data_IF_399042258130
#
_entry.id   IF_399042258130
#
_cell.length_a   1.000
_cell.length_b   1.000
_cell.length_c   1.000
_cell.angle_alpha   90.00
_cell.angle_beta   90.00
_cell.angle_gamma   90.00
#
_symmetry.space_group_name_H-M   'P 1'
#
loop_
_entity.id
_entity.type
_entity.pdbx_description
1 polymer ?
#
# COMPACT_ATOMS: atom_id res chain seq x y z
N UNK A 1 74.18 -31.37 31.43
CA UNK A 1 72.45 -30.44 31.61
C UNK A 1 71.94 -30.01 30.29
N UNK A 2 71.28 -30.22 29.40
CA UNK A 2 70.66 -30.05 28.64
C UNK A 2 68.85 -29.58 28.71
N UNK A 3 68.19 -28.59 28.96
CA UNK A 3 67.14 -27.86 29.31
C UNK A 3 66.20 -28.54 27.98
N UNK A 4 65.17 -29.43 29.25
CA UNK A 4 63.90 -29.83 28.16
C UNK A 4 62.62 -28.76 28.01
N UNK A 5 62.52 -28.65 26.27
CA UNK A 5 61.40 -27.75 25.76
C UNK A 5 59.96 -27.99 26.04
N UNK A 6 59.03 -27.46 26.99
CA UNK A 6 58.36 -28.14 26.83
C UNK A 6 57.40 -26.83 25.71
N UNK A 7 56.51 -28.08 25.37
CA UNK A 7 55.57 -27.14 24.21
C UNK A 7 54.40 -27.11 24.95
N UNK A 8 53.49 -25.88 24.60
CA UNK A 8 52.16 -26.00 25.09
C UNK A 8 51.14 -26.48 23.88
N UNK A 9 50.54 -27.67 24.36
CA UNK A 9 49.17 -28.08 24.11
C UNK A 9 48.20 -26.62 23.59
N UNK A 10 47.97 -26.38 22.66
CA UNK A 10 47.19 -25.43 22.19
C UNK A 10 45.63 -26.17 21.97
N UNK A 11 44.66 -26.33 22.49
CA UNK A 11 43.59 -27.04 23.11
C UNK A 11 42.58 -25.93 21.56
N UNK A 12 42.60 -26.26 20.44
CA UNK A 12 41.83 -25.56 19.30
C UNK A 12 40.29 -26.19 19.52
N UNK A 13 39.61 -25.59 20.46
CA UNK A 13 37.99 -25.75 20.14
C UNK A 13 37.70 -25.07 19.18
N UNK A 14 37.33 -26.59 18.39
CA UNK A 14 36.07 -26.44 16.72
C UNK A 14 34.84 -26.19 17.32
N UNK A 15 34.71 -24.80 17.21
CA UNK A 15 33.11 -24.26 17.41
C UNK A 15 32.43 -24.66 16.25
N UNK A 16 31.76 -25.76 16.31
CA UNK A 16 30.94 -25.92 15.30
C UNK A 16 29.50 -24.97 15.00
N UNK A 17 29.69 -23.71 14.16
CA UNK A 17 29.02 -23.13 13.71
C UNK A 17 27.64 -23.81 13.21
N UNK A 18 26.40 -24.70 14.50
CA UNK A 18 25.53 -24.78 13.46
C UNK A 18 24.86 -23.82 12.10
N UNK A 19 24.77 -24.29 11.10
CA UNK A 19 23.90 -23.16 10.69
C UNK A 19 22.72 -23.35 11.12
N UNK A 20 22.22 -22.26 11.03
CA UNK A 20 20.65 -21.92 11.38
C UNK A 20 19.94 -22.37 10.39
N UNK A 21 19.69 -23.43 10.05
CA UNK A 21 18.82 -23.76 8.63
C UNK A 21 17.09 -23.11 9.01
N UNK A 22 16.54 -22.42 8.45
CA UNK A 22 15.16 -22.01 8.15
C UNK A 22 14.45 -23.03 8.16
N UNK A 23 13.44 -23.58 8.85
CA UNK A 23 12.27 -24.55 9.09
C UNK A 23 11.08 -23.99 8.34
N UNK A 24 10.86 -25.32 7.52
CA UNK A 24 9.19 -24.89 6.79
C UNK A 24 8.33 -25.22 8.01
N UNK A 25 7.37 -24.38 8.30
CA UNK A 25 6.25 -24.34 9.29
C UNK A 25 4.78 -24.97 8.34
N UNK A 26 4.47 -25.93 7.90
CA UNK A 26 3.58 -26.30 7.09
C UNK A 26 1.96 -26.50 8.19
N UNK A 27 1.08 -25.74 7.84
CA UNK A 27 -0.09 -25.63 8.31
C UNK A 27 -1.59 -25.98 7.48
N UNK A 28 -2.50 -26.75 8.57
CA UNK A 28 -3.57 -26.95 7.49
C UNK A 28 -4.49 -27.69 8.06
N UNK A 29 -5.53 -28.48 7.43
CA UNK A 29 -5.95 -29.74 7.80
C UNK A 29 -4.80 -30.67 7.56
N UNK A 30 -4.96 -31.81 8.22
CA UNK A 30 -4.16 -32.78 8.27
C UNK A 30 -2.04 -32.23 8.42
N UNK A 31 -2.06 -31.03 8.71
CA UNK A 31 -0.55 -30.93 8.90
C UNK A 31 0.03 -30.92 10.25
N UNK A 32 1.08 -30.57 10.31
CA UNK A 32 1.42 -30.78 11.76
C UNK A 32 0.92 -29.14 13.15
N UNK A 33 1.04 -28.44 12.30
CA UNK A 33 -0.03 -27.02 12.65
C UNK A 33 -1.31 -26.97 12.33
N UNK A 34 -2.31 -27.48 12.69
CA UNK A 34 -3.91 -27.35 12.58
C UNK A 34 -3.97 -25.79 11.94
N UNK A 35 -3.53 -24.80 12.75
CA UNK A 35 -3.73 -23.53 12.63
C UNK A 35 -2.95 -22.35 12.34
N UNK A 36 -2.87 -21.31 11.92
CA UNK A 36 -1.53 -20.28 11.65
C UNK A 36 -0.57 -20.05 12.97
N UNK A 37 -1.82 -19.52 13.96
CA UNK A 37 -0.95 -19.18 15.27
C UNK A 37 -0.48 -20.27 15.84
N UNK A 38 -0.97 -21.30 15.87
CA UNK A 38 0.08 -22.38 16.32
C UNK A 38 1.39 -22.53 15.89
N UNK A 39 1.37 -22.45 14.64
CA UNK A 39 3.02 -22.06 13.92
C UNK A 39 3.53 -21.40 14.43
N UNK A 40 3.30 -19.96 14.09
CA UNK A 40 3.58 -18.86 14.49
C UNK A 40 3.96 -18.88 15.95
N UNK A 41 3.62 -19.32 16.81
CA UNK A 41 3.78 -19.66 18.10
C UNK A 41 4.78 -20.26 18.81
N UNK A 42 5.24 -21.02 17.61
CA UNK A 42 6.64 -21.99 17.72
C UNK A 42 7.93 -21.55 16.69
N UNK A 43 7.33 -20.60 15.77
CA UNK A 43 8.33 -20.14 14.54
C UNK A 43 9.53 -19.36 15.13
N UNK A 44 10.93 -19.19 14.56
CA UNK A 44 12.12 -19.19 15.00
C UNK A 44 12.45 -17.82 13.88
N UNK A 45 13.06 -17.13 14.27
CA UNK A 45 13.66 -16.51 13.17
C UNK A 45 14.21 -16.99 12.31
N UNK A 46 14.19 -16.65 10.91
CA UNK A 46 14.22 -17.41 9.59
C UNK A 46 13.36 -18.02 8.74
N UNK A 47 12.09 -18.77 9.73
CA UNK A 47 11.23 -19.43 9.44
C UNK A 47 11.08 -18.91 8.09
N UNK A 48 9.64 -20.17 7.59
CA UNK A 48 8.78 -20.01 6.70
C UNK A 48 7.48 -20.89 7.03
N UNK A 49 6.37 -20.24 7.31
CA UNK A 49 5.34 -20.55 7.55
C UNK A 49 4.11 -20.75 6.38
N UNK A 50 3.80 -22.12 5.56
CA UNK A 50 3.17 -22.28 4.71
C UNK A 50 2.04 -22.59 5.10
N UNK A 51 0.76 -22.08 4.99
CA UNK A 51 -0.75 -21.99 5.25
C UNK A 51 -1.41 -22.44 3.84
N UNK A 52 -2.29 -23.47 4.21
CA UNK A 52 -2.68 -24.21 3.35
C UNK A 52 -3.83 -23.16 2.74
N UNK A 53 -4.01 -23.02 1.80
CA UNK A 53 -4.93 -22.23 0.61
C UNK A 53 -6.50 -22.93 0.63
N UNK A 54 -7.50 -21.61 0.60
CA UNK A 54 -8.95 -22.30 0.43
C UNK A 54 -9.58 -23.18 1.44
N UNK A 55 -9.09 -22.75 2.45
CA UNK A 55 -9.78 -22.70 3.98
C UNK A 55 -9.87 -21.76 5.14
N UNK A 56 -10.81 -21.68 5.74
CA UNK A 56 -11.09 -20.08 6.57
C UNK A 56 -10.54 -21.08 7.74
N UNK A 57 -9.72 -20.12 8.39
CA UNK A 57 -9.21 -19.96 9.86
C UNK A 57 -9.81 -19.37 10.58
N UNK A 58 -11.27 -19.42 11.05
CA UNK A 58 -11.69 -18.89 12.28
C UNK A 58 -11.25 -18.74 13.76
N UNK A 59 -11.28 -17.24 14.14
CA UNK A 59 -11.09 -16.87 15.37
C UNK A 59 -9.43 -17.30 15.55
N UNK A 60 -8.62 -17.48 14.89
CA UNK A 60 -7.27 -17.79 14.73
C UNK A 60 -5.85 -16.81 14.68
N UNK A 61 -6.66 -15.48 15.72
CA UNK A 61 -6.04 -14.60 16.45
C UNK A 61 -4.66 -14.41 17.47
N UNK A 62 -3.55 -13.92 17.12
CA UNK A 62 -2.33 -14.15 17.75
C UNK A 62 -1.65 -12.76 17.17
N UNK A 63 -0.11 -12.73 18.23
CA UNK A 63 1.09 -12.30 18.00
C UNK A 63 2.28 -12.42 17.62
N UNK A 64 2.31 -12.36 16.42
CA UNK A 64 3.90 -12.94 16.07
C UNK A 64 4.95 -12.04 16.43
N UNK A 65 5.67 -12.43 17.55
CA UNK A 65 7.05 -11.92 17.88
C UNK A 65 8.09 -12.46 17.62
N UNK A 66 7.93 -13.84 16.22
CA UNK A 66 9.61 -13.89 15.57
C UNK A 66 9.68 -12.88 14.42
N UNK A 67 10.85 -12.32 14.55
CA UNK A 67 11.40 -11.72 13.54
C UNK A 67 11.70 -12.48 12.26
N UNK A 68 12.55 -11.74 11.30
CA UNK A 68 12.85 -12.36 9.53
C UNK A 68 12.40 -13.64 9.79
N UNK A 69 10.82 -13.52 9.74
CA UNK A 69 9.85 -14.56 9.55
C UNK A 69 9.01 -14.28 8.26
N UNK A 70 8.81 -15.89 7.31
CA UNK A 70 7.90 -15.73 6.49
C UNK A 70 6.43 -16.22 6.33
N UNK A 71 4.96 -16.05 6.23
CA UNK A 71 4.04 -16.44 6.67
C UNK A 71 3.11 -16.29 5.18
N UNK A 72 3.04 -17.12 4.64
CA UNK A 72 2.26 -17.35 3.48
C UNK A 72 0.94 -18.41 3.20
N UNK A 73 0.52 -18.25 2.27
CA UNK A 73 -0.31 -18.85 1.83
C UNK A 73 -0.09 -19.91 0.68
N UNK A 74 -0.16 -21.02 0.46
CA UNK A 74 -0.22 -21.96 -0.56
C UNK A 74 -1.45 -22.79 -1.08
N UNK A 75 -1.01 -23.43 -2.00
CA UNK A 75 -2.23 -24.07 -2.45
C UNK A 75 -3.52 -23.92 -2.83
N UNK A 76 -3.83 -21.93 -3.29
CA UNK A 76 -4.90 -21.11 -2.90
C UNK A 76 -4.89 -19.97 -1.73
N UNK A 77 -5.76 -19.33 -1.62
CA UNK A 77 -5.45 -18.77 -0.59
C UNK A 77 -6.23 -18.58 0.40
N UNK A 78 -5.22 -18.70 1.71
CA UNK A 78 -6.20 -19.12 3.43
C UNK A 78 -6.78 -17.88 3.61
N UNK A 79 -8.20 -17.91 4.36
CA UNK A 79 -9.04 -17.07 4.95
C UNK A 79 -8.62 -16.93 6.13
N UNK A 80 -8.46 -15.69 6.77
CA UNK A 80 -8.30 -15.54 8.54
C UNK A 80 -8.86 -14.49 9.03
N UNK A 81 -10.29 -14.73 9.30
CA UNK A 81 -11.29 -14.91 9.92
C UNK A 81 -10.98 -14.49 11.18
N UNK A 82 -11.19 -13.17 11.49
CA UNK A 82 -11.23 -12.65 13.18
C UNK A 82 -12.31 -13.17 13.82
N UNK A 83 -13.51 -13.48 13.40
CA UNK A 83 -14.96 -14.13 14.22
C UNK A 83 -15.22 -13.87 15.50
N UNK A 84 -14.82 -12.08 15.63
CA UNK A 84 -15.42 -11.36 17.08
C UNK A 84 -13.70 -11.53 18.04
N UNK A 85 -13.05 -12.96 17.58
CA UNK A 85 -11.74 -12.65 18.61
C UNK A 85 -10.39 -11.41 17.88
N UNK A 86 -9.67 -11.17 18.79
CA UNK A 86 -8.66 -10.43 18.21
C UNK A 86 -7.20 -10.44 19.66
N UNK A 87 -6.31 -10.15 18.55
CA UNK A 87 -4.50 -10.32 19.54
C UNK A 87 -4.86 -9.17 20.16
N UNK A 88 -4.23 -9.12 21.63
CA UNK A 88 -4.15 -7.96 22.48
C UNK A 88 -5.51 -7.04 22.40
N UNK A 89 -6.48 -6.98 21.67
CA UNK A 89 -7.00 -5.85 22.03
C UNK A 89 -7.08 -4.60 21.02
N UNK A 90 -5.93 -5.49 19.91
CA UNK A 90 -5.67 -4.62 18.61
C UNK A 90 -6.09 -5.32 17.29
N UNK A 91 -6.58 -6.42 16.96
CA UNK A 91 -6.43 -6.87 15.32
C UNK A 91 -6.14 -8.17 15.57
N UNK A 92 -6.16 -8.87 14.09
CA UNK A 92 -6.19 -10.22 13.86
C UNK A 92 -4.84 -10.84 14.32
N UNK A 93 -4.13 -10.50 13.72
CA UNK A 93 -2.32 -10.81 13.94
C UNK A 93 -1.77 -9.12 14.66
N UNK A 94 -1.31 -9.60 15.22
CA UNK A 94 -0.52 -8.13 15.75
C UNK A 94 1.20 -8.64 15.97
N UNK A 95 1.86 -7.84 14.40
CA UNK A 95 3.23 -8.29 14.07
C UNK A 95 4.47 -7.23 15.12
N UNK A 96 4.66 -7.81 16.01
CA UNK A 96 5.61 -7.43 16.93
C UNK A 96 7.06 -8.09 16.51
N UNK A 97 7.16 -8.49 15.93
CA UNK A 97 8.52 -9.55 14.98
C UNK A 97 8.82 -7.93 14.03
N UNK A 98 10.01 -8.00 13.89
CA UNK A 98 10.58 -7.33 12.51
C UNK A 98 10.99 -7.98 11.57
N UNK A 99 11.06 -7.48 10.40
CA UNK A 99 11.16 -7.83 8.99
C UNK A 99 10.20 -9.05 8.85
N UNK A 100 9.47 -9.15 8.92
CA UNK A 100 8.15 -9.97 8.71
C UNK A 100 7.17 -9.89 7.50
N UNK A 101 7.09 -11.10 6.76
CA UNK A 101 7.22 -11.13 5.20
C UNK A 101 5.21 -11.94 5.51
N UNK A 102 4.67 -11.08 5.22
CA UNK A 102 3.02 -11.76 4.79
C UNK A 102 2.62 -12.06 3.15
N UNK A 103 2.38 -12.90 2.90
CA UNK A 103 1.88 -13.43 1.33
C UNK A 103 1.01 -14.20 0.89
N UNK A 104 0.38 -13.76 0.13
CA UNK A 104 -1.01 -14.44 -0.37
C UNK A 104 -2.11 -14.82 0.50
N UNK A 105 -2.73 -14.09 1.92
CA UNK A 105 -3.58 -14.38 2.70
C UNK A 105 -5.03 -13.47 2.61
N UNK A 106 -6.08 -13.62 2.64
CA UNK A 106 -7.41 -13.09 2.58
C UNK A 106 -7.41 -12.81 4.24
N UNK A 107 -7.76 -11.51 4.83
CA UNK A 107 -7.98 -11.24 6.49
C UNK A 107 -9.50 -10.22 6.47
N UNK A 108 -9.84 -10.78 6.95
CA UNK A 108 -11.27 -9.71 7.46
C UNK A 108 -12.31 -10.09 8.84
N UNK A 109 -12.74 -9.05 9.06
CA UNK A 109 -13.73 -9.24 10.35
C UNK A 109 -13.10 -8.53 12.04
N UNK A 110 -11.59 -8.13 11.50
CA UNK A 110 -11.16 -7.42 12.62
C UNK A 110 -11.86 -6.23 13.77
N UNK A 111 -12.71 -6.69 14.75
CA UNK A 111 -13.37 -5.54 15.52
C UNK A 111 -13.06 -5.75 16.48
N UNK A 112 -12.89 -4.77 17.37
CA UNK A 112 -11.98 -4.55 18.49
C UNK A 112 -12.66 -3.43 19.83
N UNK A 113 -12.75 -3.53 20.91
CA UNK A 113 -13.85 -2.47 22.07
C UNK A 113 -13.41 -0.94 21.84
N UNK A 114 -12.22 -0.66 20.86
CA UNK A 114 -12.08 1.00 21.17
C UNK A 114 -12.09 1.53 19.22
N UNK A 115 -12.97 0.51 18.91
CA UNK A 115 -12.86 0.64 17.46
C UNK A 115 -12.17 0.97 16.08
N UNK A 116 -10.66 0.32 16.60
CA UNK A 116 -9.76 0.40 15.85
C UNK A 116 -8.85 -0.71 15.64
N UNK A 117 -9.65 -1.76 15.41
CA UNK A 117 -9.12 -3.46 15.09
C UNK A 117 -8.61 -3.38 13.77
N UNK A 118 -7.49 -3.77 13.37
CA UNK A 118 -7.09 -4.19 12.33
C UNK A 118 -6.84 -5.31 11.86
N UNK A 119 -6.76 -6.15 10.12
CA UNK A 119 -6.10 -7.27 10.23
C UNK A 119 -4.80 -7.63 10.02
N UNK A 120 -4.32 -6.53 9.98
CA UNK A 120 -2.66 -6.55 10.50
C UNK A 120 -2.40 -5.29 11.63
N UNK A 121 -2.22 -5.18 12.69
CA UNK A 121 -1.21 -4.46 13.32
C UNK A 121 -0.01 -4.21 13.90
N UNK A 122 0.53 -3.34 12.85
CA UNK A 122 2.35 -3.77 13.07
C UNK A 122 3.09 -2.34 13.80
N UNK A 123 3.54 -3.13 15.12
CA UNK A 123 4.46 -2.64 16.17
C UNK A 123 5.65 -2.94 15.73
N UNK A 124 6.85 -3.99 14.62
CA UNK A 124 7.86 -4.23 14.72
C UNK A 124 8.71 -3.46 13.80
N UNK A 125 9.87 -3.29 13.40
CA UNK A 125 10.60 -2.59 12.14
C UNK A 125 10.30 -3.45 10.91
N UNK A 126 10.27 -2.56 10.41
CA UNK A 126 10.07 -3.30 8.47
C UNK A 126 8.53 -4.26 8.66
N UNK A 127 8.18 -4.27 7.67
CA UNK A 127 7.34 -5.19 6.77
C UNK A 127 6.51 -4.99 5.38
N UNK A 128 6.77 -6.52 5.15
CA UNK A 128 6.31 -6.77 3.70
C UNK A 128 4.67 -7.51 3.48
N UNK A 129 4.22 -6.76 2.45
CA UNK A 129 2.43 -7.61 2.47
C UNK A 129 2.93 -8.06 0.97
N UNK A 130 2.28 -9.36 0.53
CA UNK A 130 2.53 -9.01 -1.10
C UNK A 130 1.61 -10.16 -1.42
N UNK A 131 0.41 -9.69 -2.27
CA UNK A 131 -0.70 -10.39 -2.91
C UNK A 131 -1.93 -10.72 -2.06
N UNK A 132 -2.24 -9.99 -1.07
CA UNK A 132 -2.98 -10.15 -0.13
C UNK A 132 -4.30 -9.84 -0.07
N UNK A 133 -5.46 -9.63 0.74
CA UNK A 133 -6.77 -9.26 0.28
C UNK A 133 -7.34 -8.94 1.56
N UNK A 134 -6.90 -7.59 1.89
CA UNK A 134 -8.14 -7.44 3.67
C UNK A 134 -8.84 -5.99 3.39
N UNK A 135 -9.76 -6.64 3.86
CA UNK A 135 -11.28 -6.18 3.79
C UNK A 135 -12.40 -6.42 4.74
N UNK A 136 -13.31 -5.57 5.19
CA UNK A 136 -14.08 -5.87 6.26
C UNK A 136 -13.84 -6.15 7.53
N UNK A 137 -12.80 -5.09 8.16
CA UNK A 137 -12.16 -4.70 9.05
C UNK A 137 -12.56 -3.21 10.04
N UNK A 138 -12.37 -2.68 11.32
CA UNK A 138 -11.96 -1.35 10.84
C UNK A 138 -10.55 -0.95 10.30
N UNK A 139 -10.08 -1.49 10.49
CA UNK A 139 -8.49 -1.40 9.48
C UNK A 139 -8.01 -2.21 8.62
N UNK A 140 -7.46 -2.33 7.77
CA UNK A 140 -6.90 -2.94 7.27
C UNK A 140 -5.47 -3.29 7.81
N UNK A 141 -4.94 -2.02 7.61
CA UNK A 141 -3.23 -2.19 8.24
C UNK A 141 -3.21 -1.18 9.41
N UNK A 142 -2.70 -0.79 10.51
CA UNK A 142 -2.86 -0.08 10.93
C UNK A 142 -1.50 -0.40 11.83
N UNK A 143 -0.25 0.87 11.68
CA UNK A 143 1.12 1.19 11.92
C UNK A 143 1.07 2.40 13.28
N UNK A 144 2.35 2.21 14.51
CA UNK A 144 1.88 3.41 15.30
C UNK A 144 3.46 4.18 14.79
N UNK A 145 4.30 4.41 15.80
CA UNK A 145 5.36 5.71 15.12
C UNK A 145 6.53 4.69 15.18
N UNK A 146 7.56 4.81 14.22
CA UNK A 146 8.97 4.20 14.04
C UNK A 146 9.68 4.51 12.46
N UNK A 147 10.76 5.44 13.45
CA UNK A 147 11.00 6.19 12.32
C UNK A 147 12.15 5.22 10.97
N UNK A 148 12.66 4.17 11.99
CA UNK A 148 13.74 3.02 11.41
C UNK A 148 13.15 1.96 10.40
N UNK A 149 11.50 2.08 10.70
CA UNK A 149 10.97 0.82 9.83
C UNK A 149 10.45 1.49 8.51
N UNK A 150 10.50 0.25 7.27
CA UNK A 150 10.17 0.53 6.13
C UNK A 150 9.23 -0.74 5.64
N UNK A 151 7.99 0.01 5.37
CA UNK A 151 7.08 -0.76 4.80
C UNK A 151 6.98 -0.85 3.47
N UNK A 152 6.65 -2.24 2.57
CA UNK A 152 6.43 -2.23 1.49
C UNK A 152 5.15 -2.97 1.43
N UNK A 153 3.94 -2.63 0.27
CA UNK A 153 3.26 -3.69 0.02
C UNK A 153 3.08 -3.51 -1.38
N UNK A 154 2.73 -4.61 -2.21
CA UNK A 154 2.50 -4.72 -3.17
C UNK A 154 1.81 -5.95 -3.68
N UNK A 155 0.78 -5.66 -4.84
CA UNK A 155 -0.18 -6.09 -5.48
C UNK A 155 -1.49 -7.11 -4.62
N UNK A 156 -1.63 -5.96 -3.85
CA UNK A 156 -2.59 -6.75 -2.45
C UNK A 156 -3.57 -5.47 -2.72
N UNK A 157 -4.84 -5.73 -2.50
CA UNK A 157 -5.97 -5.07 -2.12
C UNK A 157 -6.64 -5.05 -0.78
N UNK A 158 -7.42 -4.24 -0.93
CA UNK A 158 -7.85 -3.23 0.32
C UNK A 158 -9.17 -2.95 -0.12
N UNK A 159 -10.22 -3.60 0.52
CA UNK A 159 -11.86 -2.87 0.23
C UNK A 159 -12.77 -2.77 1.46
N UNK A 160 -13.58 -1.59 1.42
CA UNK A 160 -14.27 -1.81 2.62
C UNK A 160 -14.04 -2.06 4.31
N UNK A 161 -12.56 -1.47 4.10
CA UNK A 161 -12.42 -1.44 6.12
C UNK A 161 -12.69 0.05 6.36
N UNK A 162 -13.19 0.16 7.33
CA UNK A 162 -13.57 1.31 8.32
C UNK A 162 -14.62 0.63 8.95
N UNK A 163 -14.97 1.71 10.28
CA UNK A 163 -15.77 1.88 10.72
C UNK A 163 -17.09 2.62 11.09
N UNK A 164 -16.85 3.88 9.99
CA UNK A 164 -17.79 4.24 9.56
C UNK A 164 -17.78 6.02 10.20
N UNK A 165 -16.87 6.02 11.07
CA UNK A 165 -16.73 7.30 11.62
C UNK A 165 -15.64 8.25 11.33
N UNK A 166 -15.03 7.37 10.43
CA UNK A 166 -13.66 8.61 9.68
C UNK A 166 -12.27 8.59 10.52
N UNK A 167 -11.92 7.55 11.53
CA UNK A 167 -10.97 7.51 12.46
C UNK A 167 -10.25 5.86 11.69
N UNK A 168 -10.83 5.33 10.95
CA UNK A 168 -10.45 4.28 10.47
C UNK A 168 -10.24 3.84 9.24
N UNK A 169 -9.34 2.75 8.90
CA UNK A 169 -9.15 3.40 6.69
C UNK A 169 -8.80 1.90 6.79
N UNK A 170 -8.61 1.71 5.22
CA UNK A 170 -8.14 0.62 4.63
C UNK A 170 -6.80 0.44 4.84
N UNK A 171 -5.71 1.69 4.89
CA UNK A 171 -4.55 1.80 5.43
C UNK A 171 -4.23 2.97 6.26
N UNK A 172 -3.67 2.51 7.32
CA UNK A 172 -3.23 3.61 8.44
C UNK A 172 -1.48 3.65 8.99
N UNK A 173 -0.86 3.95 7.75
CA UNK A 173 0.62 4.30 7.97
C UNK A 173 1.01 5.64 9.13
N UNK A 174 1.50 4.91 10.11
CA UNK A 174 1.65 5.97 10.99
C UNK A 174 3.14 7.16 10.51
N UNK A 175 4.13 7.46 11.31
CA UNK A 175 5.38 8.26 11.14
C UNK A 175 6.42 7.19 11.37
N UNK A 176 6.58 6.85 10.18
CA UNK A 176 8.23 6.05 9.90
C UNK A 176 8.96 6.43 8.62
N UNK A 177 9.58 5.44 8.47
CA UNK A 177 10.81 5.94 7.70
C UNK A 177 10.50 6.28 6.08
N UNK A 178 9.52 4.89 5.41
CA UNK A 178 9.48 4.84 4.44
C UNK A 178 8.21 4.08 4.16
N UNK A 179 7.52 4.22 2.94
CA UNK A 179 6.39 3.76 2.51
C UNK A 179 6.33 3.46 1.23
N UNK A 180 7.00 2.26 0.47
CA UNK A 180 6.27 1.68 -0.87
C UNK A 180 5.24 0.90 -1.01
N UNK A 181 4.10 1.74 -1.90
CA UNK A 181 3.05 1.36 -2.27
C UNK A 181 2.71 1.10 -3.67
N UNK A 182 2.79 -0.37 -4.38
CA UNK A 182 2.67 -0.68 -5.63
C UNK A 182 2.14 -1.54 -5.92
N UNK A 183 1.86 -1.24 -7.00
CA UNK A 183 0.67 -2.53 -8.05
C UNK A 183 -0.78 -2.78 -7.21
N UNK A 184 -1.30 -2.02 -6.03
CA UNK A 184 -2.28 -2.39 -5.08
C UNK A 184 -3.57 -1.86 -5.91
N UNK A 185 -4.59 -2.22 -5.30
CA UNK A 185 -6.09 -2.17 -5.38
C UNK A 185 -6.61 -1.75 -4.00
N UNK A 186 -6.67 -0.25 -4.13
CA UNK A 186 -7.41 0.17 -2.84
C UNK A 186 -8.50 0.58 -2.89
N UNK A 187 -9.45 0.21 -2.17
CA UNK A 187 -11.43 0.84 -2.66
C UNK A 187 -12.64 0.89 -1.60
N UNK A 188 -13.02 1.93 -1.95
CA UNK A 188 -14.49 1.58 -1.15
C UNK A 188 -14.20 1.59 0.76
N UNK A 189 -13.31 2.34 1.19
CA UNK A 189 -13.32 2.52 2.23
C UNK A 189 -14.57 3.23 3.12
N UNK A 190 -15.12 2.51 4.31
CA UNK A 190 -16.05 2.45 4.84
C UNK A 190 -16.36 3.87 5.80
N UNK A 191 -16.26 4.84 5.13
CA UNK A 191 -15.62 6.06 5.63
C UNK A 191 -14.34 5.97 6.44
N UNK A 192 -13.68 6.97 6.08
CA UNK A 192 -11.81 7.18 6.36
C UNK A 192 -11.40 7.20 4.52
N UNK A 193 -10.35 6.65 4.86
CA UNK A 193 -8.94 6.83 3.45
C UNK A 193 -8.91 5.70 2.88
N UNK A 194 -8.77 5.43 1.35
CA UNK A 194 -8.12 4.49 1.07
C UNK A 194 -6.59 4.22 0.83
N UNK A 195 -6.41 5.48 1.42
CA UNK A 195 -4.32 5.35 1.80
C UNK A 195 -4.03 6.30 2.79
N UNK A 196 -4.13 6.01 3.77
CA UNK A 196 -3.47 7.24 5.12
C UNK A 196 -2.05 6.80 5.50
N UNK A 197 -0.42 7.97 4.95
CA UNK A 197 0.32 7.80 5.06
C UNK A 197 0.86 8.93 5.93
N UNK A 198 1.78 8.60 7.41
CA UNK A 198 2.51 9.51 7.79
C UNK A 198 3.95 9.50 7.40
N UNK A 199 4.25 8.28 6.71
CA UNK A 199 5.72 8.37 6.74
C UNK A 199 6.51 9.70 5.75
N UNK A 200 7.86 9.33 6.14
CA UNK A 200 8.82 10.58 5.65
C UNK A 200 9.01 10.87 4.56
N UNK A 201 9.20 9.00 4.03
CA UNK A 201 9.58 8.77 1.95
C UNK A 201 8.34 8.06 1.78
N UNK A 202 7.22 9.24 0.62
CA UNK A 202 6.18 7.89 -0.32
C UNK A 202 6.61 7.77 -0.71
N UNK A 203 6.40 6.51 -1.57
CA UNK A 203 6.97 6.08 -2.82
C UNK A 203 5.46 5.14 -3.50
N UNK A 204 4.26 5.85 -3.71
CA UNK A 204 2.96 5.45 -4.31
C UNK A 204 2.80 5.34 -5.87
N UNK A 205 3.16 4.20 -6.56
CA UNK A 205 3.00 4.26 -7.83
C UNK A 205 2.38 3.03 -8.17
N UNK A 206 1.66 3.33 -9.58
CA UNK A 206 0.67 1.96 -10.15
C UNK A 206 -0.04 1.66 -9.61
N UNK A 207 -0.79 1.96 -8.73
CA UNK A 207 -1.70 1.37 -8.08
C UNK A 207 -2.90 1.90 -8.86
N UNK A 208 -4.42 1.58 -8.16
CA UNK A 208 -5.48 1.65 -8.57
C UNK A 208 -6.24 2.36 -7.12
N UNK A 209 -6.80 3.44 -7.15
CA UNK A 209 -8.09 3.68 -6.14
C UNK A 209 -9.24 4.17 -6.48
N UNK A 210 -10.34 3.48 -6.61
CA UNK A 210 -11.47 3.58 -6.85
C UNK A 210 -12.56 2.30 -6.38
N UNK A 211 -13.78 3.39 -6.15
CA UNK A 211 -14.94 2.69 -5.73
C UNK A 211 -15.51 1.70 -6.81
N UNK A 212 -15.90 0.73 -6.35
CA UNK A 212 -16.88 -0.23 -7.07
C UNK A 212 -18.20 0.64 -7.63
N UNK A 213 -19.02 0.31 -8.68
CA UNK A 213 -20.09 0.89 -9.09
C UNK A 213 -21.01 -0.13 -8.50
N UNK A 214 -21.82 1.25 -8.17
CA UNK A 214 -23.38 0.97 -7.54
C UNK A 214 -24.17 -0.07 -7.93
N UNK A 215 -24.08 -1.08 -7.08
CA UNK A 215 -24.70 -2.44 -7.40
C UNK A 215 -23.79 -3.41 -7.73
N UNK A 216 -22.67 -3.69 -8.17
CA UNK A 216 -21.49 -4.26 -8.33
C UNK A 216 -21.80 -5.47 -7.31
N UNK A 217 -22.11 -6.72 -8.18
CA UNK A 217 -21.80 -7.84 -7.19
C UNK A 217 -20.71 -9.07 -7.12
N UNK A 218 -20.25 -9.80 -6.22
CA UNK A 218 -18.99 -10.32 -5.67
C UNK A 218 -17.67 -9.70 -5.61
N UNK A 219 -17.95 -8.99 -5.24
CA UNK A 219 -17.21 -7.96 -4.09
C UNK A 219 -17.29 -7.05 -2.89
N UNK A 220 -16.61 -7.13 -2.09
CA UNK A 220 -16.95 -6.33 -0.35
C UNK A 220 -17.72 -5.16 -0.83
N UNK A 221 -18.45 -4.57 -0.25
CA UNK A 221 -19.78 -3.23 -0.16
C UNK A 221 -18.90 -2.26 -0.47
N UNK A 222 -19.78 -1.63 -1.21
CA UNK A 222 -19.31 0.07 -1.89
C UNK A 222 -18.97 0.53 -0.66
N UNK A 223 -18.20 1.45 -0.24
CA UNK A 223 -17.58 2.82 0.68
C UNK A 223 -17.92 3.73 0.34
N UNK A 224 -17.81 4.68 1.21
CA UNK A 224 -18.10 6.16 1.11
C UNK A 224 -16.64 7.12 1.10
N UNK A 225 -15.72 6.69 0.82
CA UNK A 225 -13.98 7.32 0.90
C UNK A 225 -14.47 9.16 1.33
N UNK A 226 -13.63 8.93 2.19
CA UNK A 226 -13.23 10.51 2.05
C UNK A 226 -11.71 10.38 1.16
N UNK A 227 -10.46 11.22 1.33
CA UNK A 227 -9.20 11.00 0.62
C UNK A 227 -9.39 9.67 -0.09
N UNK A 228 -8.72 9.87 -1.28
CA UNK A 228 -7.99 8.39 -1.99
C UNK A 228 -6.90 8.59 -1.63
N UNK A 229 -5.90 9.33 -1.23
CA UNK A 229 -4.41 9.56 -0.65
C UNK A 229 -4.45 10.30 0.57
N UNK A 230 -4.39 10.15 1.76
CA UNK A 230 -3.95 11.52 2.63
C UNK A 230 -2.27 11.17 3.26
N UNK A 231 -2.11 12.30 2.80
CA UNK A 231 -0.10 12.45 3.48
C UNK A 231 -0.24 13.55 4.00
N UNK A 232 -0.79 13.21 5.35
CA UNK A 232 -1.25 14.64 6.23
C UNK A 232 -0.14 15.42 7.01
N UNK A 233 1.27 14.89 6.81
CA UNK A 233 2.14 15.62 7.16
C UNK A 233 3.12 15.78 6.31
N UNK A 234 2.91 15.64 5.18
CA UNK A 234 3.78 15.53 3.97
C UNK A 234 5.04 14.68 4.02
N UNK A 235 5.87 15.14 4.03
CA UNK A 235 6.85 13.76 3.22
C UNK A 235 7.53 14.10 1.86
N UNK A 236 8.78 13.83 1.92
CA UNK A 236 8.98 13.52 0.55
C UNK A 236 8.48 12.34 -0.54
N UNK A 237 7.44 12.43 -1.47
CA UNK A 237 6.79 11.80 -2.36
C UNK A 237 6.14 11.66 -3.27
N UNK A 238 6.40 10.47 -4.20
CA UNK A 238 6.21 10.32 -5.35
C UNK A 238 4.64 9.54 -5.48
N UNK A 239 4.16 9.96 -6.31
CA UNK A 239 2.82 9.99 -6.79
C UNK A 239 2.80 9.51 -7.98
N UNK A 240 3.02 8.40 -8.78
CA UNK A 240 3.50 8.05 -10.22
C UNK A 240 2.84 7.17 -10.86
N UNK A 241 1.94 7.02 -12.10
CA UNK A 241 1.63 6.59 -12.84
C UNK A 241 0.27 5.64 -12.28
N UNK A 242 -0.23 6.45 -11.45
CA UNK A 242 -1.56 5.65 -10.30
C UNK A 242 -2.81 6.06 -11.44
N UNK A 243 -4.00 5.15 -11.23
CA UNK A 243 -5.23 5.69 -11.07
C UNK A 243 -5.88 5.76 -9.66
N UNK A 244 -6.51 7.32 -9.73
CA UNK A 244 -6.76 8.03 -8.72
C UNK A 244 -8.55 8.22 -9.00
N UNK A 245 -9.52 7.80 -8.39
CA UNK A 245 -10.91 8.24 -8.69
C UNK A 245 -11.64 7.99 -7.49
N UNK A 246 -12.52 9.22 -7.53
CA UNK A 246 -13.34 9.62 -6.31
C UNK A 246 -14.76 9.34 -6.55
N UNK A 247 -15.68 8.61 -5.72
CA UNK A 247 -16.77 8.23 -6.22
C UNK A 247 -17.76 9.83 -6.31
N UNK A 248 -18.58 9.60 -6.93
CA UNK A 248 -19.90 10.76 -6.57
C UNK A 248 -20.23 10.73 -5.23
N UNK A 249 -20.43 9.46 -4.64
CA UNK A 249 -20.63 9.70 -3.28
C UNK A 249 -19.57 9.57 -2.50
N UNK A 250 -18.86 10.52 -1.99
CA UNK A 250 -17.64 10.53 -0.92
C UNK A 250 -18.11 11.22 0.47
N UNK A 251 -17.29 11.24 0.96
CA UNK A 251 -17.07 12.18 2.60
C UNK A 251 -16.36 13.39 2.72
N UNK A 252 -15.33 13.63 1.47
CA UNK A 252 -14.67 14.56 1.45
C UNK A 252 -14.16 14.67 0.06
N UNK A 253 -14.21 15.90 -0.91
CA UNK A 253 -14.25 16.49 -2.30
C UNK A 253 -12.49 16.20 -2.34
N UNK A 254 -11.77 16.04 -1.70
CA UNK A 254 -10.30 16.00 -2.56
C UNK A 254 -10.11 14.33 -2.39
N UNK A 255 -9.05 14.80 -3.91
CA UNK A 255 -8.50 12.83 -4.18
C UNK A 255 -6.97 13.13 -3.15
N UNK A 256 -6.39 13.72 -3.12
CA UNK A 256 -4.86 13.53 -3.17
C UNK A 256 -4.63 14.91 -1.99
N UNK A 257 -4.67 14.59 -0.64
CA UNK A 257 -4.29 15.40 0.37
C UNK A 257 -2.71 15.58 0.88
N UNK A 258 -1.81 16.72 0.30
CA UNK A 258 -0.52 16.46 1.17
C UNK A 258 -0.25 17.66 2.21
N UNK A 259 0.16 17.34 3.29
CA UNK A 259 0.49 18.22 4.13
C UNK A 259 -0.39 18.89 5.01
N UNK A 260 -2.26 18.73 4.87
CA UNK A 260 -2.73 19.30 6.17
C UNK A 260 -3.25 19.60 7.29
N UNK A 261 -2.61 18.50 8.11
CA UNK A 261 -2.53 18.24 9.05
C UNK A 261 -1.27 19.25 9.76
N UNK A 262 -0.07 19.66 8.91
CA UNK A 262 0.97 20.49 8.77
C UNK A 262 1.74 19.30 8.35
N UNK A 263 3.29 20.24 7.38
CA UNK A 263 4.24 20.12 6.74
C UNK A 263 5.15 19.68 8.48
N UNK A 264 5.12 18.23 9.44
CA UNK A 264 6.15 18.02 10.51
C UNK A 264 7.54 17.27 9.68
N UNK A 265 6.85 16.40 8.68
CA UNK A 265 8.07 15.61 8.36
C UNK A 265 9.30 16.51 7.59
N UNK A 266 10.50 16.15 7.63
CA UNK A 266 11.68 16.82 7.06
C UNK A 266 11.65 17.45 5.49
N UNK A 267 11.09 16.48 4.73
CA UNK A 267 11.25 16.16 3.29
C UNK A 267 9.68 16.89 2.77
N UNK A 268 9.48 18.10 2.13
CA UNK A 268 8.25 18.64 1.58
C UNK A 268 8.30 18.93 -0.12
N UNK A 269 8.98 17.75 -0.56
CA UNK A 269 8.92 17.53 -1.85
C UNK A 269 7.50 16.57 -2.61
N UNK A 270 6.34 17.20 -3.20
CA UNK A 270 5.24 16.29 -3.88
C UNK A 270 5.67 16.63 -5.38
N UNK A 271 6.00 15.15 -5.85
CA UNK A 271 5.81 14.72 -7.72
C UNK A 271 4.05 13.45 -7.49
N UNK A 272 3.51 14.40 -8.41
CA UNK A 272 2.90 13.50 -8.69
C UNK A 272 2.60 13.53 -10.51
N UNK A 273 3.11 12.58 -11.01
CA UNK A 273 3.54 12.37 -12.36
C UNK A 273 2.99 11.03 -13.06
N UNK A 274 2.22 11.25 -14.15
CA UNK A 274 1.69 10.29 -14.87
C UNK A 274 0.66 9.81 -14.09
N UNK A 275 -0.14 10.26 -13.35
CA UNK A 275 -1.41 9.61 -12.76
C UNK A 275 -2.98 10.10 -13.55
N UNK A 276 -3.80 9.07 -13.36
CA UNK A 276 -4.78 9.43 -14.31
C UNK A 276 -5.98 9.71 -12.85
N UNK A 277 -6.57 11.08 -12.75
CA UNK A 277 -7.46 11.50 -11.86
C UNK A 277 -8.63 11.63 -12.25
N UNK A 278 -9.97 11.01 -11.56
CA UNK A 278 -10.93 10.65 -11.88
C UNK A 278 -12.22 11.38 -10.90
N UNK A 279 -12.33 12.42 -11.07
CA UNK A 279 -13.73 12.76 -9.93
C UNK A 279 -15.20 12.98 -10.74
N UNK A 280 -16.03 11.66 -9.93
CA UNK A 280 -17.24 11.48 -10.45
C UNK A 280 -18.22 12.23 -9.58
N UNK A 281 -17.79 13.06 -8.60
CA UNK A 281 -18.96 13.98 -8.15
C UNK A 281 -18.79 15.33 -9.01
N UNK A 282 -19.72 15.38 -9.47
CA UNK A 282 -19.89 16.45 -10.47
C UNK A 282 -20.60 17.89 -10.47
N UNK A 283 -20.56 17.99 -8.57
CA UNK A 283 -20.70 19.21 -8.37
C UNK A 283 -19.68 19.64 -7.55
N UNK A 284 -18.48 19.22 -7.06
CA UNK A 284 -17.41 19.81 -6.71
C UNK A 284 -16.40 18.86 -6.36
N UNK A 285 -14.92 19.49 -6.31
CA UNK A 285 -13.76 18.41 -6.38
C UNK A 285 -12.41 19.12 -5.91
N UNK A 286 -11.11 18.31 -5.32
CA UNK A 286 -10.07 19.14 -5.50
C UNK A 286 -9.06 17.90 -6.23
N UNK A 287 -8.54 17.95 -7.17
CA UNK A 287 -7.77 17.04 -6.90
C UNK A 287 -6.28 16.33 -6.68
N UNK A 288 -5.81 17.56 -6.04
CA UNK A 288 -4.48 18.16 -5.54
C UNK A 288 -4.29 18.57 -4.44
N UNK A 289 -4.99 18.69 -2.93
CA UNK A 289 -5.13 19.73 -1.74
C UNK A 289 -3.52 19.51 -1.34
N UNK A 290 -2.86 20.57 -1.06
CA UNK A 290 -1.80 21.18 -0.57
C UNK A 290 -1.93 21.80 0.51
N UNK A 291 -1.40 21.48 1.72
CA UNK A 291 -1.53 22.25 2.90
C UNK A 291 -0.76 23.57 2.79
N UNK A 292 -0.75 24.63 3.70
CA UNK A 292 -0.39 26.10 3.60
C UNK A 292 0.71 26.00 4.13
N UNK A 293 1.36 25.56 5.22
CA UNK A 293 2.47 24.51 5.09
C UNK A 293 3.84 24.38 4.85
N UNK A 294 3.46 23.58 3.77
CA UNK A 294 4.28 23.30 2.74
C UNK A 294 4.54 24.64 1.70
N UNK A 295 5.96 24.87 1.94
CA UNK A 295 6.37 26.08 1.39
C UNK A 295 7.51 25.49 -0.25
N UNK A 296 7.91 24.09 -0.53
CA UNK A 296 8.13 23.73 -1.38
C UNK A 296 6.86 23.68 -2.65
N UNK A 297 7.37 23.76 -3.99
CA UNK A 297 6.27 23.78 -5.05
C UNK A 297 5.86 22.34 -5.57
N UNK A 298 4.61 21.76 -5.20
CA UNK A 298 4.68 20.77 -6.11
C UNK A 298 4.47 20.54 -7.45
N UNK A 299 4.98 19.86 -7.89
CA UNK A 299 5.23 19.37 -9.73
C UNK A 299 4.24 18.94 -9.63
N UNK A 300 3.40 18.84 -10.33
CA UNK A 300 2.13 18.39 -11.37
C UNK A 300 2.49 18.09 -12.47
N UNK A 301 3.32 16.81 -13.24
CA UNK A 301 3.66 16.97 -14.75
C UNK A 301 2.52 15.71 -15.23
N UNK A 302 2.39 16.03 -16.77
CA UNK A 302 1.94 14.77 -17.16
C UNK A 302 0.54 13.83 -16.83
N UNK A 303 -0.34 14.47 -16.14
CA UNK A 303 -0.90 13.67 -15.57
C UNK A 303 -2.46 14.14 -16.39
N UNK A 304 -3.64 13.27 -16.13
CA UNK A 304 -4.97 13.60 -16.65
C UNK A 304 -6.01 13.51 -15.95
N UNK A 305 -7.07 14.69 -15.86
CA UNK A 305 -7.50 15.17 -14.47
C UNK A 305 -9.41 15.23 -15.47
N UNK A 306 -9.82 14.32 -15.05
CA UNK A 306 -11.47 14.11 -15.58
C UNK A 306 -12.47 14.71 -14.40
N UNK A 307 -13.37 15.90 -14.94
CA UNK A 307 -14.14 15.83 -14.29
C UNK A 307 -14.08 17.04 -13.65
N UNK A 308 -15.48 17.81 -12.51
CA UNK A 308 -15.21 18.39 -12.03
C UNK A 308 -14.03 19.03 -10.60
N UNK A 309 -14.10 20.19 -10.80
CA UNK A 309 -13.17 20.64 -9.52
C UNK A 309 -11.59 21.43 -9.91
N UNK A 310 -11.06 21.71 -8.92
CA UNK A 310 -9.80 22.49 -8.54
C UNK A 310 -9.03 21.39 -8.54
N UNK A 311 -7.99 22.19 -9.62
CA UNK A 311 -6.40 21.44 -9.95
C UNK A 311 -5.66 21.46 -8.97
N UNK A 312 -5.23 22.18 -7.85
CA UNK A 312 -4.90 22.26 -6.65
C UNK A 312 -4.73 23.46 -6.40
N UNK A 313 -4.76 23.30 -4.87
CA UNK A 313 -4.95 24.63 -4.09
C UNK A 313 -3.41 25.62 -4.00
N UNK A 314 -2.40 24.91 -3.92
CA UNK A 314 -0.87 25.42 -4.12
C UNK A 314 -0.69 26.15 -5.10
N UNK A 315 -0.81 27.93 -4.97
CA UNK A 315 -0.81 28.98 -5.67
C UNK A 315 0.86 28.87 -5.69
N UNK A 316 1.31 28.61 -7.26
CA UNK A 316 2.71 28.55 -7.88
C UNK A 316 2.96 26.82 -7.84
N UNK A 317 2.28 26.21 -8.04
CA UNK A 317 2.43 24.90 -8.41
C UNK A 317 2.79 24.53 -9.58
N UNK A 318 4.04 24.20 -9.86
CA UNK A 318 4.65 23.10 -10.73
C UNK A 318 4.14 22.80 -12.01
N UNK A 319 3.24 23.16 -12.85
CA UNK A 319 2.43 22.44 -13.75
C UNK A 319 2.81 22.64 -14.83
N UNK A 320 2.69 21.11 -15.47
CA UNK A 320 3.29 20.77 -16.88
C UNK A 320 3.01 19.61 -17.37
N UNK A 321 2.35 20.15 -18.62
CA UNK A 321 1.57 18.79 -19.71
C UNK A 321 0.77 18.21 -19.06
N UNK A 322 0.09 18.59 -18.38
CA UNK A 322 -1.13 17.97 -17.59
C UNK A 322 -1.97 18.15 -18.63
N UNK A 323 -2.92 17.11 -18.78
CA UNK A 323 -4.57 17.67 -19.25
C UNK A 323 -5.76 17.27 -18.80
N UNK A 324 -6.70 18.66 -19.08
CA UNK A 324 -7.78 18.18 -18.47
C UNK A 324 -9.20 18.41 -19.42
N UNK A 325 -10.18 17.67 -18.45
CA UNK A 325 -11.23 17.53 -19.41
C UNK A 325 -12.35 17.24 -18.34
N UNK A 326 -13.42 17.66 -18.82
CA UNK A 326 -14.85 16.91 -17.96
C UNK A 326 -14.71 15.65 -17.91
N UNK A 327 -15.18 14.59 -19.15
CA UNK A 327 -14.87 13.34 -19.89
C UNK A 327 -13.54 13.53 -20.10
N UNK A 328 -12.92 12.83 -20.36
CA UNK A 328 -11.14 12.40 -20.91
C UNK A 328 -11.41 11.22 -21.79
N UNK A 329 -10.94 11.10 -23.26
CA UNK A 329 -11.64 10.32 -24.23
C UNK A 329 -10.80 8.54 -23.89
N UNK A 330 -11.25 7.97 -23.24
CA UNK A 330 -10.63 6.38 -22.78
C UNK A 330 -11.31 5.29 -23.86
N UNK A 331 -10.66 4.04 -23.73
CA UNK A 331 -11.34 3.16 -24.73
C UNK A 331 -12.38 2.58 -24.03
N UNK A 332 -12.54 2.04 -23.11
CA UNK A 332 -13.62 1.99 -22.05
C UNK A 332 -13.52 2.41 -20.90
N UNK A 333 -14.30 3.61 -19.97
CA UNK A 333 -14.12 4.04 -18.64
C UNK A 333 -15.10 3.25 -17.92
N UNK A 334 -16.49 2.56 -18.34
CA UNK A 334 -17.01 1.80 -18.08
C UNK A 334 -16.49 0.37 -17.90
N UNK A 335 -15.44 0.07 -18.35
CA UNK A 335 -14.62 -1.39 -18.27
C UNK A 335 -13.27 -1.22 -17.39
N UNK A 336 -12.86 0.51 -16.71
CA UNK A 336 -11.85 0.68 -16.10
C UNK A 336 -10.57 0.53 -17.43
N UNK A 337 -11.50 0.06 -18.53
CA UNK A 337 -9.54 0.84 -19.62
C UNK A 337 -9.98 1.56 -20.04
N UNK A 338 -8.38 2.45 -19.17
CA UNK A 338 -8.27 3.73 -19.02
C UNK A 338 -7.37 3.93 -20.08
N UNK A 339 -7.02 3.30 -20.82
CA UNK A 339 -5.75 3.66 -22.21
C UNK A 339 -6.28 5.18 -22.69
N UNK A 340 -5.58 6.02 -23.15
CA UNK A 340 -6.33 7.09 -24.01
C UNK A 340 -6.97 6.62 -25.25
N UNK A 341 -7.83 7.51 -25.72
CA UNK A 341 -8.35 6.84 -27.07
C UNK A 341 -7.35 8.34 -27.86
N UNK A 342 -7.32 8.44 -29.58
CA UNK A 342 -6.94 9.29 -30.02
C UNK A 342 -6.99 10.85 -29.97
N UNK A 343 -6.23 11.24 -28.96
CA UNK A 343 -6.09 13.08 -29.01
C UNK A 343 -4.76 13.28 -28.90
N UNK A 344 -3.96 14.06 -29.85
CA UNK A 344 -3.23 14.61 -29.86
C UNK A 344 -2.86 15.53 -28.83
N UNK A 345 -3.52 16.06 -27.80
CA UNK A 345 -3.09 16.38 -26.46
C UNK A 345 -2.68 15.55 -25.57
N UNK A 346 -2.73 14.49 -25.31
CA UNK A 346 -2.32 13.01 -24.39
C UNK A 346 -1.45 12.19 -25.25
N UNK A 347 -1.71 11.77 -26.71
CA UNK A 347 -0.83 10.51 -27.16
C UNK A 347 0.30 11.16 -27.21
N UNK A 348 1.44 10.66 -26.97
CA UNK A 348 2.84 11.47 -27.51
C UNK A 348 3.26 12.57 -27.00
N UNK A 349 2.21 12.90 -25.98
CA UNK A 349 2.23 14.83 -25.35
C UNK A 349 2.74 14.92 -24.52
N UNK A 350 3.04 13.81 -23.96
CA UNK A 350 3.98 14.21 -22.32
C UNK A 350 5.39 14.88 -22.45
N UNK A 351 5.72 15.48 -21.43
CA UNK A 351 7.05 16.30 -21.57
C UNK A 351 7.81 15.11 -20.57
N UNK A 352 9.37 14.72 -21.06
CA UNK A 352 10.30 14.17 -19.98
C UNK A 352 10.11 14.68 -18.53
N UNK A 353 10.05 13.74 -17.81
CA UNK A 353 9.64 13.77 -16.06
C UNK A 353 10.78 14.46 -15.03
N UNK A 354 11.97 13.58 -15.87
CA UNK A 354 13.47 14.15 -15.60
C UNK A 354 13.45 12.89 -14.35
N UNK A 355 14.00 13.78 -13.08
CA UNK A 355 14.78 13.24 -12.12
C UNK A 355 14.65 13.98 -10.32
N UNK A 356 14.04 13.42 -9.61
CA UNK A 356 14.06 14.47 -8.70
C UNK A 356 15.40 14.90 -7.93
N UNK A 357 15.91 15.67 -7.21
CA UNK A 357 16.94 16.28 -6.53
C UNK A 357 17.30 14.87 -5.60
N UNK A 358 16.89 13.79 -5.24
CA UNK A 358 17.35 13.04 -4.44
C UNK A 358 18.00 11.70 -5.39
N UNK A 359 17.68 11.73 -7.24
CA UNK A 359 18.42 10.51 -7.76
C UNK A 359 17.11 9.61 -8.21
N UNK A 360 15.74 10.12 -7.62
CA UNK A 360 14.56 9.24 -7.94
C UNK A 360 13.95 9.35 -9.66
N UNK A 361 14.53 8.63 -10.30
CA UNK A 361 13.28 8.59 -11.79
C UNK A 361 12.25 9.07 -11.89
N UNK A 362 11.84 9.84 -11.91
CA UNK A 362 10.11 9.84 -12.67
C UNK A 362 9.47 9.43 -13.81
N UNK A 363 9.78 9.35 -14.71
CA UNK A 363 9.55 8.24 -15.59
C UNK A 363 8.68 7.02 -15.09
N UNK A 364 7.61 6.92 -15.51
CA UNK A 364 6.61 6.11 -15.33
C UNK A 364 7.40 4.80 -16.35
N UNK A 365 7.44 3.08 -15.44
CA UNK A 365 8.17 1.98 -16.11
C UNK A 365 7.38 1.03 -16.29
N UNK A 366 5.88 1.73 -15.24
CA UNK A 366 4.91 -0.12 -15.15
C UNK A 366 3.54 1.00 -15.21
N UNK A 367 2.82 0.27 -15.64
CA UNK A 367 1.09 0.60 -15.18
C UNK A 367 0.20 -0.70 -14.38
N UNK A 368 -0.90 0.33 -13.86
CA UNK A 368 -1.26 -1.11 -12.82
C UNK A 368 -1.83 -2.16 -13.80
N UNK A 369 -2.34 -3.22 -13.33
CA UNK A 369 -3.34 -4.24 -14.27
C UNK A 369 -4.16 -4.82 -13.48
N UNK A 370 -5.48 -4.62 -13.63
CA UNK A 370 -6.65 -5.32 -13.13
C UNK A 370 -6.58 -7.09 -12.86
N UNK A 371 -6.97 -7.55 -11.55
CA UNK A 371 -6.73 -7.04 -10.36
C UNK A 371 -5.24 -6.91 -9.31
N UNK A 372 -5.07 -5.83 -8.64
CA UNK A 372 -3.69 -5.54 -7.86
C UNK A 372 -2.48 -6.10 -8.81
N UNK A 373 -2.16 -6.25 -9.68
CA UNK A 373 -1.42 -6.49 -11.02
C UNK A 373 -0.44 -4.90 -11.63
N UNK A 374 0.77 -5.38 -12.36
CA UNK A 374 1.30 -4.65 -12.79
C UNK A 374 1.76 -5.35 -13.93
N UNK A 375 2.18 -3.91 -14.96
CA UNK A 375 2.86 -5.17 -16.19
C UNK A 375 3.91 -3.47 -16.42
N UNK A 376 4.84 -4.42 -17.53
CA UNK A 376 5.44 -2.91 -17.98
C UNK A 376 4.35 -1.78 -18.75
N UNK A 377 5.12 -0.74 -18.97
CA UNK A 377 4.66 0.72 -19.63
C UNK A 377 5.51 0.10 -20.78
N UNK A 378 4.60 0.49 -22.18
CA UNK A 378 5.11 0.23 -23.46
C UNK A 378 5.80 1.20 -23.75
N UNK A 379 7.18 0.80 -24.72
CA UNK A 379 7.63 2.42 -24.64
C UNK A 379 7.19 2.59 -26.39
N UNK A 380 6.53 3.50 -27.11
CA UNK A 380 6.20 3.69 -27.95
C UNK A 380 6.75 5.67 -28.44
N UNK A 381 7.86 5.73 -28.68
CA UNK A 381 7.81 7.00 -29.02
C UNK A 381 8.06 7.93 -27.90
N UNK A 382 7.42 8.79 -27.80
CA UNK A 382 7.06 10.10 -26.96
C UNK A 382 6.05 9.61 -25.78
N UNK A 383 6.41 9.68 -24.61
CA UNK A 383 4.65 9.07 -23.28
C UNK A 383 3.79 10.03 -23.56
N UNK A 384 3.12 8.93 -23.49
CA UNK A 384 1.57 9.51 -23.54
C UNK A 384 1.18 10.28 -21.64
N UNK A 385 0.61 11.22 -21.82
CA UNK A 385 0.09 12.07 -20.27
C UNK A 385 -1.09 10.79 -19.93
N UNK A 386 -1.35 10.63 -18.46
CA UNK A 386 -1.88 10.01 -17.84
C UNK A 386 -0.87 8.37 -17.51
N UNK A 387 -2.06 7.90 -16.41
CA UNK A 387 -1.82 6.38 -16.17
C UNK A 387 -1.07 5.30 -16.84
N UNK A 388 -1.80 5.53 -18.47
CA UNK A 388 -1.47 4.27 -19.44
C UNK A 388 -0.93 4.47 -20.75
N UNK A 389 -0.40 3.84 -21.60
CA UNK A 389 0.17 4.65 -22.70
C UNK A 389 -1.05 3.89 -23.47
N UNK A 390 -1.64 4.63 -24.66
CA UNK A 390 -1.85 3.79 -25.68
C UNK A 390 -1.81 2.93 -26.14
N UNK A 391 -2.43 2.04 -27.17
CA UNK A 391 -2.38 0.79 -27.68
C UNK A 391 -1.84 0.79 -29.02
N UNK A 392 -1.60 1.87 -29.47
CA UNK A 392 -0.81 2.46 -30.72
C UNK A 392 0.73 2.20 -31.07
#
# INVERSE_FOLDING_TARGET
MRPASLTPFILLSLGFAASASAATLSVGPGKTYATPCRAIAVAKAGDLIEIAGNVTYSGDVCTIYASNLTIRGVNGRPRIDAAGKNAQGKGTWVVAGNDVVVENVEMYGAKVPDQNGAALRLEGTNFTLRSAFLHDNENGILTGVNLNSKVLIEYSEFGHNGYGTGYTHNLYIGNIGSLTFRYNYSHDAHVGHNLKSRARLNMIAYNRFSSLNAGETGTTAAGKPSYEIDLPNAGTSYVIGNVIQQPAANENPTLLAYGEEGASNPGHDLYVVNNTFLNDNSSSGTFVLVGSSVTSKALLQNNIFGGTGALTTQVGAIEKTNYRALAPGFVSRAAWDLRPTANPLVIGAASVPGYAPSGVGLKPGAEYRHRASGVSRPQVGTLDIGAYESAL
#
